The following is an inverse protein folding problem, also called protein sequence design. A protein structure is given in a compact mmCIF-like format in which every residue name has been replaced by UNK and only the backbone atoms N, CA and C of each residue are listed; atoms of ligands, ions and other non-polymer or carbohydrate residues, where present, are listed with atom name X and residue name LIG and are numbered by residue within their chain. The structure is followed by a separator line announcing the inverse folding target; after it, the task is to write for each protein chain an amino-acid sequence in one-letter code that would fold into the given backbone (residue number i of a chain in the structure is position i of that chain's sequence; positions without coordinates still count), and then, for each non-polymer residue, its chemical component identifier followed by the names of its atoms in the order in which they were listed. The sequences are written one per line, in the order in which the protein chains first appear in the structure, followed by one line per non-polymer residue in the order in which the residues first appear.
data_IF_453716276110
#
_entry.id   IF_453716276110
#
_cell.length_a   1.000
_cell.length_b   1.000
_cell.length_c   1.000
_cell.angle_alpha   90.00
_cell.angle_beta   90.00
_cell.angle_gamma   90.00
#
_symmetry.space_group_name_H-M   'P 1'
#
loop_
_entity.id
_entity.type
_entity.pdbx_description
1 polymer ?
#
# COMPACT_ATOMS: atom_id res chain seq x y z
N UNK A 1 -31.39 123.46 8.82
CA UNK A 1 -31.71 122.10 8.97
C UNK A 1 -30.54 121.44 9.16
N UNK A 2 -30.20 120.64 10.52
CA UNK A 2 -29.13 120.04 10.75
C UNK A 2 -29.66 118.53 10.88
N UNK A 3 -28.89 117.87 9.81
CA UNK A 3 -29.25 116.44 9.61
C UNK A 3 -29.06 115.67 10.84
N UNK A 4 -30.15 115.41 12.43
CA UNK A 4 -29.70 114.46 13.14
C UNK A 4 -28.97 113.31 12.46
N UNK A 5 -27.25 113.31 12.66
CA UNK A 5 -26.92 111.98 12.82
C UNK A 5 -27.22 110.97 13.42
N UNK A 6 -28.07 109.73 12.81
CA UNK A 6 -28.47 108.77 13.88
C UNK A 6 -27.55 107.56 14.30
N UNK A 7 -26.85 107.94 15.22
CA UNK A 7 -25.86 107.14 16.24
C UNK A 7 -26.65 106.03 16.31
N UNK A 8 -27.51 105.38 16.15
CA UNK A 8 -27.83 103.91 16.28
C UNK A 8 -27.85 103.24 14.88
N UNK A 9 -28.16 104.01 13.82
CA UNK A 9 -27.91 103.53 12.59
C UNK A 9 -26.23 102.82 12.13
N UNK A 10 -25.43 103.76 12.19
CA UNK A 10 -23.97 103.72 12.00
C UNK A 10 -23.64 102.64 13.12
N UNK A 11 -24.08 102.41 14.73
CA UNK A 11 -23.66 101.07 15.41
C UNK A 11 -24.48 100.27 14.69
N UNK A 12 -25.28 100.41 14.42
CA UNK A 12 -26.14 99.25 13.73
C UNK A 12 -25.72 98.56 12.56
N UNK A 13 -24.74 99.75 11.35
CA UNK A 13 -24.20 98.74 10.77
C UNK A 13 -23.16 98.73 10.73
N UNK A 14 -21.99 99.09 12.23
CA UNK A 14 -20.91 98.47 12.20
C UNK A 14 -21.05 97.39 13.00
N UNK A 15 -22.12 96.86 13.54
CA UNK A 15 -21.93 95.68 14.35
C UNK A 15 -22.84 94.42 13.32
N UNK A 16 -23.23 94.77 11.87
CA UNK A 16 -23.89 94.23 11.06
C UNK A 16 -22.27 93.68 10.12
N UNK A 17 -21.83 94.71 9.93
CA UNK A 17 -20.62 94.67 9.31
C UNK A 17 -19.46 93.68 10.08
N UNK A 18 -19.12 93.86 11.18
CA UNK A 18 -18.56 93.40 12.10
C UNK A 18 -19.36 91.46 12.14
N UNK A 19 -20.19 91.36 11.82
CA UNK A 19 -20.88 90.10 12.18
C UNK A 19 -20.56 89.36 10.79
N UNK A 20 -20.42 90.06 9.24
CA UNK A 20 -20.70 89.65 8.48
C UNK A 20 -18.97 88.88 8.33
N UNK A 21 -17.90 89.89 8.53
CA UNK A 21 -16.45 89.62 8.92
C UNK A 21 -16.37 88.38 9.47
N UNK A 22 -16.99 88.75 10.69
CA UNK A 22 -16.87 86.60 11.75
C UNK A 22 -17.87 85.82 11.08
N UNK A 23 -18.44 85.67 10.42
CA UNK A 23 -19.26 84.50 9.68
C UNK A 23 -17.75 84.29 8.45
N UNK A 24 -17.27 85.19 7.72
CA UNK A 24 -16.43 84.68 6.75
C UNK A 24 -15.11 84.25 7.34
N UNK A 25 -14.44 84.81 8.47
CA UNK A 25 -13.57 84.29 8.96
C UNK A 25 -14.04 83.18 9.24
N UNK A 26 -14.38 83.02 9.87
CA UNK A 26 -15.64 81.29 10.52
C UNK A 26 -15.70 80.44 9.66
N UNK A 27 -15.94 80.70 8.36
CA UNK A 27 -16.35 79.84 7.51
C UNK A 27 -14.93 79.79 7.09
N UNK A 28 -14.25 80.43 6.65
CA UNK A 28 -12.27 80.18 5.82
C UNK A 28 -11.97 79.28 7.25
N UNK A 29 -12.19 79.63 8.19
CA UNK A 29 -11.90 78.30 9.48
C UNK A 29 -11.85 77.60 9.53
N UNK A 30 -13.48 77.02 9.09
CA UNK A 30 -13.71 75.28 8.85
C UNK A 30 -13.32 74.72 7.59
N UNK A 31 -13.48 75.75 6.66
CA UNK A 31 -12.68 75.24 5.32
C UNK A 31 -11.42 74.68 5.70
N UNK A 32 -10.68 75.96 5.59
CA UNK A 32 -9.18 74.96 6.25
C UNK A 32 -9.17 73.72 6.72
N UNK A 33 -10.18 73.94 8.37
CA UNK A 33 -10.35 72.89 9.33
C UNK A 33 -10.54 71.48 8.61
N UNK A 34 -11.56 71.75 7.24
CA UNK A 34 -11.82 70.29 6.54
C UNK A 34 -11.00 69.59 5.89
N UNK A 35 -10.14 71.04 5.35
CA UNK A 35 -9.36 70.75 4.66
C UNK A 35 -8.37 69.97 5.26
N UNK A 36 -7.54 70.27 6.41
CA UNK A 36 -6.78 69.84 6.99
C UNK A 36 -7.27 68.05 7.60
N UNK A 37 -8.38 68.19 7.96
CA UNK A 37 -8.64 66.13 8.08
C UNK A 37 -8.67 66.26 7.30
N UNK A 38 -9.09 66.21 5.79
CA UNK A 38 -8.98 65.33 4.42
C UNK A 38 -7.85 64.88 4.97
N UNK A 39 -6.99 66.09 4.40
CA UNK A 39 -4.95 65.28 4.25
C UNK A 39 -4.74 64.91 5.05
N UNK A 40 -5.00 64.66 6.88
CA UNK A 40 -4.38 64.08 7.44
C UNK A 40 -5.25 62.58 6.98
N UNK A 41 -6.36 62.46 6.67
CA UNK A 41 -6.87 61.11 6.42
C UNK A 41 -5.95 60.66 5.05
N UNK A 42 -5.80 61.81 3.94
CA UNK A 42 -5.11 60.50 2.70
C UNK A 42 -4.03 60.47 2.99
N UNK A 43 -3.46 61.12 4.13
CA UNK A 43 -1.87 60.82 4.53
C UNK A 43 -1.61 59.86 5.57
N UNK A 44 -2.60 59.43 6.59
CA UNK A 44 -2.77 58.00 6.97
C UNK A 44 -3.02 57.01 6.10
N UNK A 45 -4.06 56.87 5.05
CA UNK A 45 -4.00 56.43 4.21
C UNK A 45 -3.15 55.54 2.99
N UNK A 46 -2.15 56.59 3.18
CA UNK A 46 -1.14 57.46 2.44
C UNK A 46 0.18 56.61 2.87
N UNK A 47 0.24 56.12 4.34
CA UNK A 47 1.32 55.39 5.20
C UNK A 47 0.78 54.10 5.03
N UNK A 48 -0.51 53.91 5.33
CA UNK A 48 -0.93 52.38 5.29
C UNK A 48 -0.40 51.75 3.68
N UNK A 49 -0.72 52.50 2.89
CA UNK A 49 0.10 51.96 1.51
C UNK A 49 1.27 51.71 1.18
N UNK A 50 2.13 52.67 1.77
CA UNK A 50 3.44 52.33 2.21
C UNK A 50 4.09 51.59 2.71
N UNK A 51 3.85 50.83 4.47
CA UNK A 51 3.49 49.62 5.05
C UNK A 51 3.10 48.70 4.10
N UNK A 52 1.86 48.41 3.33
CA UNK A 52 1.53 47.22 2.61
C UNK A 52 2.91 47.51 1.78
N UNK A 53 2.86 47.72 0.89
CA UNK A 53 4.04 48.06 -0.50
C UNK A 53 5.23 47.44 -0.23
N UNK A 54 6.08 48.10 1.25
CA UNK A 54 7.07 47.48 2.26
C UNK A 54 6.90 46.17 2.64
N UNK A 55 5.91 45.53 3.00
CA UNK A 55 5.95 44.00 3.16
C UNK A 55 5.71 43.36 1.75
N UNK A 56 5.27 43.80 0.56
CA UNK A 56 5.25 43.37 -0.52
C UNK A 56 7.04 43.28 -1.23
N UNK A 57 7.63 44.33 -0.76
CA UNK A 57 9.14 44.23 -0.93
C UNK A 57 9.95 43.28 -0.44
N UNK A 58 9.08 42.20 0.56
CA UNK A 58 10.57 41.49 0.95
C UNK A 58 10.09 40.01 0.49
N UNK A 59 9.14 40.03 -0.90
CA UNK A 59 8.90 38.94 -2.29
C UNK A 59 10.11 38.75 -2.75
N UNK A 60 10.82 39.68 -3.21
CA UNK A 60 11.82 39.64 -4.41
C UNK A 60 13.05 39.19 -3.71
N UNK A 61 13.65 39.35 -2.48
CA UNK A 61 14.71 38.35 -1.92
C UNK A 61 14.76 36.94 -1.82
N UNK A 62 12.79 36.67 -0.96
CA UNK A 62 12.64 35.47 -0.92
C UNK A 62 12.71 34.75 -2.33
N UNK A 63 12.20 35.29 -3.21
CA UNK A 63 12.03 34.42 -4.65
C UNK A 63 13.41 34.65 -4.75
N UNK A 64 14.73 35.80 -4.88
CA UNK A 64 16.02 35.52 -5.02
C UNK A 64 16.71 34.00 -4.61
N UNK A 65 16.46 34.06 -3.15
CA UNK A 65 17.29 32.91 -2.29
C UNK A 65 15.90 31.53 -2.82
N UNK A 66 14.76 31.77 -3.13
CA UNK A 66 14.14 30.10 -3.50
C UNK A 66 14.48 29.99 -5.13
N UNK A 67 14.93 30.53 -5.98
CA UNK A 67 15.81 30.75 -7.28
C UNK A 67 17.02 29.51 -7.32
N UNK A 68 17.90 30.70 -5.83
CA UNK A 68 19.55 29.61 -5.49
C UNK A 68 19.17 28.60 -5.08
N UNK A 69 18.05 28.36 -4.02
CA UNK A 69 17.83 26.63 -3.60
C UNK A 69 17.21 25.94 -4.76
N UNK A 70 16.51 26.38 -5.79
CA UNK A 70 16.23 25.76 -6.74
C UNK A 70 16.94 25.26 -7.72
N UNK A 71 18.21 25.61 -8.26
CA UNK A 71 19.27 25.52 -9.30
C UNK A 71 20.14 24.46 -8.23
N UNK A 72 19.87 24.66 -6.84
CA UNK A 72 20.97 23.56 -6.22
C UNK A 72 20.58 22.18 -6.04
N UNK A 73 18.62 22.14 -6.07
CA UNK A 73 18.44 20.87 -6.13
C UNK A 73 18.43 19.97 -7.37
N UNK A 74 18.90 18.96 -7.69
CA UNK A 74 19.00 17.82 -8.66
C UNK A 74 18.24 16.93 -8.35
N UNK A 75 17.88 15.64 -9.70
CA UNK A 75 17.59 14.42 -9.32
C UNK A 75 18.33 13.62 -8.44
N UNK A 76 19.43 13.63 -8.53
CA UNK A 76 20.64 13.37 -7.63
C UNK A 76 20.24 13.04 -5.64
N UNK A 77 20.20 14.29 -5.47
CA UNK A 77 20.04 15.18 -4.36
C UNK A 77 18.90 15.32 -3.38
N UNK A 78 17.71 15.27 -4.35
CA UNK A 78 15.98 15.55 -3.92
C UNK A 78 15.97 14.13 -3.27
N UNK A 79 16.65 12.82 -3.36
CA UNK A 79 16.00 12.12 -2.68
C UNK A 79 16.44 12.71 -1.24
N UNK A 80 17.67 13.41 -0.41
CA UNK A 80 17.50 13.68 0.74
C UNK A 80 16.59 15.06 1.31
N UNK A 81 16.07 15.63 0.32
CA UNK A 81 15.10 16.82 0.86
C UNK A 81 13.89 15.81 0.87
N UNK A 82 13.08 14.85 -0.19
CA UNK A 82 12.30 14.01 0.44
C UNK A 82 12.09 13.03 1.47
N UNK A 83 13.40 12.49 1.97
CA UNK A 83 13.51 11.81 3.23
C UNK A 83 13.17 12.64 4.66
N UNK A 84 13.44 13.66 4.20
CA UNK A 84 12.86 14.68 5.50
C UNK A 84 11.50 14.87 5.41
N UNK A 85 10.63 14.77 4.73
CA UNK A 85 9.43 14.88 4.53
C UNK A 85 8.30 14.14 5.24
N UNK A 86 8.96 12.94 5.91
CA UNK A 86 7.96 11.99 6.59
C UNK A 86 6.90 11.33 5.81
N UNK A 87 7.00 11.03 4.32
CA UNK A 87 6.36 10.42 3.68
C UNK A 87 6.23 9.10 4.06
N UNK A 88 4.87 8.56 3.35
CA UNK A 88 4.56 6.92 3.89
C UNK A 88 5.44 6.74 2.61
N UNK A 89 6.27 5.65 3.37
CA UNK A 89 7.46 4.77 2.13
C UNK A 89 7.12 3.09 2.21
N UNK A 90 7.05 2.77 1.34
CA UNK A 90 6.77 1.21 0.58
C UNK A 90 7.99 0.56 1.07
N UNK A 91 8.38 -0.88 1.21
CA UNK A 91 9.18 -1.42 1.73
C UNK A 91 9.59 -2.41 0.10
N UNK A 92 9.38 -1.59 -1.05
CA UNK A 92 9.85 -2.33 -2.30
C UNK A 92 11.47 -2.24 -2.55
N UNK A 93 11.83 -3.28 -2.71
CA UNK A 93 13.38 -3.87 -3.00
C UNK A 93 13.52 -3.42 -4.49
N UNK A 94 14.67 -2.73 -5.16
CA UNK A 94 15.43 -2.31 -6.07
C UNK A 94 16.16 -3.25 -6.50
N UNK A 95 16.59 -4.24 -5.63
CA UNK A 95 18.05 -4.78 -5.69
C UNK A 95 17.75 -5.86 -6.55
N UNK A 96 18.57 -6.59 -7.65
CA UNK A 96 18.29 -7.42 -8.55
C UNK A 96 18.94 -7.49 -9.68
N UNK A 97 18.49 -8.16 -10.83
CA UNK A 97 18.98 -7.85 -12.13
C UNK A 97 18.52 -5.98 -13.28
N UNK A 98 19.32 -5.76 -13.67
CA UNK A 98 19.10 -4.27 -14.39
C UNK A 98 18.27 -3.10 -12.95
N UNK A 99 19.19 -3.60 -11.84
CA UNK A 99 18.84 -2.41 -10.59
C UNK A 99 19.11 -1.10 -11.09
N UNK A 100 20.30 -0.96 -11.66
CA UNK A 100 21.37 0.07 -12.41
C UNK A 100 20.89 0.53 -13.28
N UNK A 101 19.63 0.57 -14.20
CA UNK A 101 18.54 0.78 -15.18
C UNK A 101 17.67 1.76 -14.86
N UNK A 102 17.18 1.39 -13.65
CA UNK A 102 15.76 1.76 -12.88
C UNK A 102 16.21 3.50 -12.69
N UNK A 103 15.58 4.24 -13.35
CA UNK A 103 15.69 5.52 -13.18
C UNK A 103 15.44 6.34 -11.56
N UNK A 104 16.29 7.30 -10.95
CA UNK A 104 16.08 7.81 -9.35
C UNK A 104 14.56 8.31 -9.01
N UNK A 105 14.54 8.88 -10.43
CA UNK A 105 12.48 9.41 -10.75
C UNK A 105 11.83 8.12 -9.90
N UNK A 106 12.03 7.21 -10.97
CA UNK A 106 10.73 6.01 -10.50
C UNK A 106 11.27 5.68 -8.96
N UNK A 107 12.68 5.30 -8.74
CA UNK A 107 13.14 4.80 -7.66
C UNK A 107 12.13 5.33 -6.18
N UNK A 108 12.16 7.03 -6.43
CA UNK A 108 11.56 7.24 -5.60
C UNK A 108 9.63 7.41 -5.54
N UNK A 109 9.28 7.27 -6.86
CA UNK A 109 7.79 7.51 -6.79
C UNK A 109 7.57 5.98 -6.53
N UNK A 110 8.10 4.90 -6.46
CA UNK A 110 7.67 3.86 -6.35
C UNK A 110 7.75 3.45 -4.79
N UNK A 111 8.65 4.08 -3.94
CA UNK A 111 9.24 4.11 -2.51
C UNK A 111 8.10 5.08 -1.85
N UNK A 112 7.64 5.94 -2.87
CA UNK A 112 6.79 7.24 -1.80
C UNK A 112 5.59 7.04 -2.62
N UNK A 113 4.62 6.18 -2.98
CA UNK A 113 4.10 5.99 -4.06
C UNK A 113 2.62 6.34 -3.20
N UNK A 114 2.01 6.02 -1.93
CA UNK A 114 0.96 6.91 -1.43
C UNK A 114 0.71 7.94 -1.72
N UNK A 115 2.11 8.32 -1.17
CA UNK A 115 2.14 10.26 -1.32
C UNK A 115 3.10 10.51 -2.60
N UNK A 116 2.81 9.80 -4.09
CA UNK A 116 3.31 10.31 -5.19
C UNK A 116 3.08 11.51 -5.61
N UNK A 117 2.18 12.26 -5.20
CA UNK A 117 1.99 13.57 -6.11
C UNK A 117 2.96 14.65 -4.94
N UNK A 118 2.97 14.56 -3.93
CA UNK A 118 3.79 15.42 -3.39
C UNK A 118 5.26 15.21 -4.40
N UNK A 119 5.50 14.35 -4.35
CA UNK A 119 6.86 13.77 -5.05
C UNK A 119 6.84 14.62 -6.43
N UNK A 120 6.24 14.38 -7.10
CA UNK A 120 5.37 14.88 -9.09
C UNK A 120 5.43 16.78 -8.40
N UNK A 121 4.86 16.96 -7.62
CA UNK A 121 4.77 18.99 -7.13
C UNK A 121 6.53 19.36 -6.59
N UNK A 122 7.35 18.74 -6.26
CA UNK A 122 8.66 18.83 -5.84
C UNK A 122 9.52 18.91 -7.09
N UNK A 123 8.94 17.65 -7.77
CA UNK A 123 9.70 17.48 -9.26
C UNK A 123 9.39 18.76 -10.09
N UNK A 124 7.93 19.54 -10.33
CA UNK A 124 7.82 20.57 -10.71
C UNK A 124 8.23 21.70 -10.47
N UNK A 125 8.25 21.88 -8.75
CA UNK A 125 9.03 22.85 -8.20
C UNK A 125 10.36 23.19 -8.30
N UNK A 126 11.32 21.78 -8.59
CA UNK A 126 13.01 22.04 -8.77
C UNK A 126 13.35 21.92 -10.33
N UNK A 127 11.74 21.92 -11.50
CA UNK A 127 12.36 21.78 -12.72
C UNK A 127 13.39 20.32 -12.96
N UNK A 128 12.95 19.37 -12.10
CA UNK A 128 13.47 17.70 -11.90
C UNK A 128 12.65 17.42 -13.39
N UNK A 129 13.43 17.03 -14.50
CA UNK A 129 12.77 16.12 -16.00
C UNK A 129 12.50 15.10 -15.39
N UNK A 130 11.02 14.19 -15.67
CA UNK A 130 10.52 12.96 -16.03
C UNK A 130 9.92 12.89 -16.90
N UNK A 131 9.29 11.69 -17.39
CA UNK A 131 8.68 11.26 -18.42
C UNK A 131 6.92 11.33 -18.60
N UNK A 132 6.50 12.25 -19.33
CA UNK A 132 5.29 12.47 -19.60
C UNK A 132 4.38 11.34 -18.59
N UNK A 133 4.28 10.65 -18.67
CA UNK A 133 3.62 8.83 -18.86
C UNK A 133 3.44 8.81 -17.16
N UNK A 134 4.68 9.35 -16.08
CA UNK A 134 4.82 9.22 -14.66
C UNK A 134 4.01 9.09 -14.13
N UNK A 135 3.26 10.54 -14.30
CA UNK A 135 1.80 10.60 -13.76
C UNK A 135 0.62 9.75 -13.84
N UNK A 136 0.43 9.33 -14.98
CA UNK A 136 -0.01 8.24 -15.18
C UNK A 136 0.04 6.73 -14.87
N UNK A 137 1.09 6.58 -14.05
CA UNK A 137 1.81 5.18 -14.02
C UNK A 137 0.75 4.78 -12.46
N UNK A 138 0.71 3.51 -12.52
CA UNK A 138 -0.11 2.51 -11.53
C UNK A 138 0.89 1.75 -10.86
N UNK A 139 1.25 1.58 -9.75
CA UNK A 139 1.56 0.53 -8.80
C UNK A 139 0.61 -1.05 -9.07
N UNK A 140 0.95 -2.23 -9.22
CA UNK A 140 0.05 -3.51 -10.05
C UNK A 140 -0.99 -3.75 -8.40
N UNK A 141 -1.05 -3.09 -7.19
CA UNK A 141 -1.43 -3.24 -6.30
C UNK A 141 -2.71 -1.75 -6.18
N UNK A 142 -2.63 -1.39 -7.04
CA UNK A 142 -3.30 -0.09 -7.61
C UNK A 142 -4.27 -0.03 -8.84
N UNK A 143 -3.97 -1.10 -9.26
CA UNK A 143 -4.72 -1.69 -10.27
C UNK A 143 -6.10 -1.43 -10.31
N UNK A 144 -7.34 -1.15 -11.05
CA UNK A 144 -8.49 -1.05 -10.98
C UNK A 144 -9.19 -2.50 -11.80
N UNK A 145 -10.29 -2.64 -11.53
CA UNK A 145 -11.30 -3.81 -12.63
C UNK A 145 -10.51 -4.33 -13.49
N UNK A 146 -10.77 -2.83 -14.46
CA UNK A 146 -10.09 -3.23 -16.22
C UNK A 146 -9.30 -3.58 -16.20
N UNK A 147 -8.18 -3.11 -15.10
CA UNK A 147 -6.75 -3.47 -15.56
C UNK A 147 -6.27 -5.13 -14.97
N UNK A 148 -6.84 -5.34 -13.44
CA UNK A 148 -6.98 -6.74 -13.16
C UNK A 148 -7.84 -7.96 -14.13
N UNK A 149 -8.95 -7.52 -15.33
CA UNK A 149 -9.77 -8.14 -15.77
C UNK A 149 -8.56 -8.56 -17.05
N UNK A 150 -7.82 -7.45 -17.57
CA UNK A 150 -6.98 -8.08 -18.63
C UNK A 150 -5.82 -8.61 -17.95
N UNK A 151 -4.84 -8.48 -16.63
CA UNK A 151 -4.31 -9.73 -16.17
C UNK A 151 -4.52 -11.39 -16.21
N UNK A 152 -5.83 -11.57 -15.73
CA UNK A 152 -6.55 -12.70 -15.75
C UNK A 152 -6.69 -12.94 -17.05
N UNK A 153 -6.90 -12.42 -18.40
CA UNK A 153 -7.06 -12.74 -19.41
C UNK A 153 -5.92 -13.11 -20.07
N UNK A 154 -4.83 -12.61 -19.41
CA UNK A 154 -3.24 -12.71 -20.02
C UNK A 154 -2.68 -13.53 -19.20
N UNK A 155 -3.20 -13.99 -17.89
CA UNK A 155 -2.27 -14.96 -17.00
C UNK A 155 -1.05 -15.48 -17.41
N UNK A 156 -1.28 -16.56 -19.09
CA UNK A 156 -0.02 -16.85 -19.26
C UNK A 156 0.42 -16.11 -20.06
N UNK A 157 0.98 -14.98 -19.89
CA UNK A 157 2.24 -13.86 -19.96
C UNK A 157 2.93 -13.56 -19.36
N UNK A 158 1.95 -13.60 -18.05
CA UNK A 158 2.32 -13.19 -16.66
C UNK A 158 4.22 -14.74 -15.65
N UNK A 159 4.92 -13.91 -16.32
CA UNK A 159 6.13 -14.76 -16.04
C UNK A 159 7.15 -14.00 -15.83
N UNK A 160 8.67 -13.86 -14.86
CA UNK A 160 9.24 -13.07 -14.76
C UNK A 160 10.69 -14.05 -14.96
N UNK A 161 11.34 -13.54 -15.77
CA UNK A 161 12.79 -14.76 -16.21
C UNK A 161 13.76 -14.87 -16.05
N UNK A 162 14.08 -14.17 -14.71
CA UNK A 162 14.99 -14.68 -13.56
C UNK A 162 14.73 -15.80 -12.83
N UNK A 163 13.54 -16.37 -12.58
CA UNK A 163 12.90 -17.12 -11.34
C UNK A 163 12.60 -16.12 -10.12
N UNK A 164 13.25 -14.79 -10.05
CA UNK A 164 12.61 -14.25 -8.99
C UNK A 164 10.91 -13.66 -8.92
N UNK A 165 10.41 -14.81 -8.89
CA UNK A 165 8.96 -14.61 -9.17
C UNK A 165 8.63 -13.35 -8.17
N UNK A 166 9.03 -13.22 -6.90
CA UNK A 166 8.28 -12.49 -5.84
C UNK A 166 9.16 -11.56 -5.52
N UNK A 167 10.15 -11.20 -5.57
CA UNK A 167 11.33 -10.69 -5.19
C UNK A 167 12.26 -10.09 -6.21
N UNK A 168 13.27 -9.17 -5.92
CA UNK A 168 14.48 -8.95 -6.97
C UNK A 168 13.95 -8.90 -8.36
N UNK A 169 13.00 -7.73 -9.09
CA UNK A 169 12.41 -7.80 -10.21
C UNK A 169 12.01 -6.77 -10.71
N UNK A 170 12.85 -5.74 -9.54
CA UNK A 170 11.89 -4.21 -10.04
C UNK A 170 12.29 -3.52 -11.15
N UNK A 171 13.51 -4.22 -11.91
CA UNK A 171 13.97 -3.88 -12.91
C UNK A 171 13.76 -4.39 -14.43
N UNK A 172 13.43 -5.55 -14.45
CA UNK A 172 12.46 -5.99 -15.30
C UNK A 172 10.90 -5.31 -15.51
N UNK A 173 10.41 -5.29 -14.29
CA UNK A 173 9.65 -4.50 -14.25
C UNK A 173 9.25 -2.76 -15.17
N UNK A 174 10.23 -1.89 -14.40
CA UNK A 174 10.45 -0.93 -15.21
C UNK A 174 11.19 -1.04 -16.55
N UNK A 175 11.58 -1.59 -16.73
CA UNK A 175 12.48 -2.38 -18.32
C UNK A 175 10.73 -2.29 -19.11
N UNK A 176 10.09 -3.22 -18.57
CA UNK A 176 8.63 -3.84 -19.27
C UNK A 176 7.59 -2.37 -19.65
N UNK A 177 7.59 -1.67 -18.49
CA UNK A 177 6.81 -0.36 -18.24
C UNK A 177 7.14 0.61 -18.82
N UNK A 178 8.31 0.86 -18.93
CA UNK A 178 9.51 2.00 -19.72
C UNK A 178 8.73 1.61 -21.17
N UNK A 179 9.04 0.89 -21.89
CA UNK A 179 8.62 0.66 -23.22
C UNK A 179 7.59 0.99 -23.73
N UNK A 180 6.63 0.46 -22.64
CA UNK A 180 5.75 1.21 -23.36
C UNK A 180 4.22 2.41 -22.20
N UNK A 181 5.15 2.79 -21.66
CA UNK A 181 4.88 4.43 -21.34
C UNK A 181 4.27 3.75 -20.00
N UNK A 182 4.23 3.07 -19.92
CA UNK A 182 3.30 2.33 -18.34
C UNK A 182 1.00 1.59 -18.77
N UNK A 183 1.51 2.02 -20.11
CA UNK A 183 0.46 1.31 -20.94
C UNK A 183 -0.17 -0.04 -20.73
N UNK A 184 -0.50 -0.45 -20.23
CA UNK A 184 -0.79 -1.94 -19.31
C UNK A 184 -1.21 -2.88 -20.66
N UNK A 185 -2.53 -2.11 -21.65
CA UNK A 185 -2.78 -2.81 -22.69
C UNK A 185 -2.00 -3.41 -23.75
N UNK A 186 -0.84 -2.41 -24.25
CA UNK A 186 0.16 -2.20 -25.03
C UNK A 186 1.31 -3.24 -25.12
N UNK A 187 1.24 -3.50 -23.63
CA UNK A 187 2.23 -4.44 -22.86
C UNK A 187 1.47 -5.73 -23.37
N UNK A 188 0.78 -5.82 -23.09
CA UNK A 188 0.31 -7.47 -23.08
C UNK A 188 -0.28 -7.70 -24.54
N UNK A 189 -0.51 -7.10 -25.39
CA UNK A 189 -0.58 -7.10 -26.69
C UNK A 189 0.23 -7.39 -27.82
N UNK A 190 1.69 -6.55 -27.49
CA UNK A 190 3.40 -6.39 -27.98
C UNK A 190 4.21 -7.30 -27.23
N UNK A 191 4.25 -7.44 -26.24
CA UNK A 191 5.11 -8.66 -25.88
C UNK A 191 4.82 -10.17 -25.41
N UNK A 192 5.63 -11.05 -25.47
CA UNK A 192 5.31 -12.55 -25.58
C UNK A 192 5.34 -12.92 -24.31
N UNK A 193 6.02 -12.63 -23.06
CA UNK A 193 5.72 -12.38 -21.65
C UNK A 193 5.60 -11.01 -20.96
N UNK A 194 5.61 -10.69 -19.88
CA UNK A 194 4.99 -9.88 -18.79
C UNK A 194 5.53 -9.91 -17.33
N UNK A 195 6.51 -9.04 -17.06
CA UNK A 195 7.38 -9.13 -15.99
C UNK A 195 6.70 -8.43 -14.86
N UNK A 196 5.62 -7.87 -15.15
CA UNK A 196 4.59 -7.49 -14.08
C UNK A 196 5.12 -8.38 -12.24
N UNK A 197 5.65 -7.63 -11.22
CA UNK A 197 5.56 -8.18 -10.03
C UNK A 197 4.96 -9.16 -9.07
N UNK A 198 4.81 -10.29 -8.90
CA UNK A 198 3.40 -10.84 -8.55
C UNK A 198 3.39 -10.53 -6.77
N UNK A 199 4.26 -10.01 -5.90
CA UNK A 199 4.84 -9.51 -4.61
C UNK A 199 3.65 -8.19 -5.27
N UNK A 200 3.54 -6.94 -5.84
CA UNK A 200 2.89 -6.40 -5.94
C UNK A 200 1.51 -6.39 -6.32
N UNK A 201 0.96 -7.06 -7.34
CA UNK A 201 -0.05 -7.53 -7.96
C UNK A 201 -0.87 -8.12 -6.85
N UNK A 202 -0.10 -9.43 -5.60
CA UNK A 202 -1.08 -9.83 -4.83
C UNK A 202 -1.16 -9.43 -3.39
N UNK A 203 -0.52 -7.89 -3.54
CA UNK A 203 -1.44 -6.52 -2.66
C UNK A 203 -2.64 -5.85 -3.23
N UNK A 204 -2.58 -6.14 -4.12
CA UNK A 204 -4.48 -5.36 -4.37
C UNK A 204 -5.59 -6.08 -3.76
N UNK A 205 -6.32 -5.33 -2.98
CA UNK A 205 -7.37 -5.37 -2.37
C UNK A 205 -8.12 -5.59 -3.00
N UNK A 206 -8.66 -5.33 -4.37
CA UNK A 206 -9.82 -6.38 -5.36
C UNK A 206 -9.55 -7.76 -5.76
N UNK A 207 -8.49 -8.47 -5.23
CA UNK A 207 -7.61 -9.75 -5.59
C UNK A 207 -8.77 -10.80 -4.59
N UNK A 208 -9.20 -10.34 -2.80
CA UNK A 208 -9.64 -10.87 -2.10
C UNK A 208 -11.37 -10.74 -2.10
N UNK A 209 -11.77 -9.77 -2.66
CA UNK A 209 -13.30 -9.65 -2.90
C UNK A 209 -13.73 -11.26 -3.91
N UNK A 210 -14.61 -11.26 -3.99
CA UNK A 210 -15.75 -12.26 -4.43
C UNK A 210 -15.36 -12.87 -5.82
N UNK A 211 -15.51 -11.60 -6.73
CA UNK A 211 -15.43 -11.50 -8.17
C UNK A 211 -13.70 -12.48 -8.31
N UNK A 212 -12.54 -11.53 -8.06
CA UNK A 212 -12.01 -11.79 -8.31
C UNK A 212 -10.89 -12.93 -7.63
N UNK A 213 -11.23 -13.34 -6.27
CA UNK A 213 -11.14 -14.51 -5.71
C UNK A 213 -11.12 -15.51 -6.22
N UNK A 214 -12.63 -16.18 -6.44
CA UNK A 214 -13.46 -16.72 -7.65
C UNK A 214 -12.50 -16.54 -8.73
N UNK A 215 -12.17 -15.76 -9.69
CA UNK A 215 -11.07 -15.63 -10.81
C UNK A 215 -9.78 -16.35 -10.17
N UNK A 216 -9.19 -16.30 -9.53
CA UNK A 216 -8.33 -16.90 -8.72
C UNK A 216 -8.40 -18.38 -8.31
N UNK A 217 -9.25 -18.76 -7.99
CA UNK A 217 -9.98 -20.21 -7.96
C UNK A 217 -9.70 -21.35 -8.60
N UNK A 218 -11.01 -20.22 -10.13
CA UNK A 218 -11.23 -20.79 -11.16
C UNK A 218 -9.97 -20.98 -12.22
N UNK A 219 -8.59 -20.35 -11.54
CA UNK A 219 -7.63 -20.28 -12.55
C UNK A 219 -6.75 -20.85 -12.08
N UNK A 220 -6.68 -21.48 -10.96
CA UNK A 220 -5.91 -22.41 -10.16
C UNK A 220 -6.64 -23.80 -10.49
N UNK A 221 -7.81 -23.98 -10.19
CA UNK A 221 -8.58 -25.51 -10.62
C UNK A 221 -8.38 -25.89 -11.99
N UNK A 222 -8.64 -24.93 -13.21
CA UNK A 222 -8.15 -25.02 -14.21
C UNK A 222 -6.74 -25.49 -15.00
N UNK A 223 -5.99 -24.98 -14.16
CA UNK A 223 -4.16 -25.53 -14.38
C UNK A 223 -3.21 -24.26 -15.48
N UNK A 224 -4.49 -23.20 -15.04
CA UNK A 224 -3.96 -21.80 -15.77
C UNK A 224 -2.35 -22.03 -16.20
N UNK A 225 -1.72 -21.17 -17.06
CA UNK A 225 -0.30 -20.81 -16.33
C UNK A 225 -0.09 -20.08 -15.65
N UNK A 226 0.92 -19.76 -14.66
CA UNK A 226 1.47 -19.08 -13.26
C UNK A 226 0.21 -19.37 -12.48
N UNK A 227 -1.04 -19.51 -12.60
CA UNK A 227 -2.14 -19.50 -11.33
C UNK A 227 -1.72 -20.17 -10.24
N UNK A 228 -0.63 -20.93 -10.23
CA UNK A 228 -0.10 -21.29 -8.81
C UNK A 228 0.82 -20.25 -7.80
N UNK A 229 1.11 -19.14 -8.51
CA UNK A 229 1.43 -17.47 -7.58
C UNK A 229 0.71 -17.46 -6.68
N UNK A 230 -0.82 -17.43 -6.91
CA UNK A 230 -1.63 -17.35 -6.42
C UNK A 230 -1.84 -17.86 -4.83
N UNK A 231 -0.91 -18.74 -4.43
CA UNK A 231 -0.93 -19.75 -3.01
C UNK A 231 -0.52 -18.75 -2.40
N UNK A 232 0.67 -17.65 -2.83
CA UNK A 232 1.53 -16.98 -1.99
C UNK A 232 0.28 -15.51 -1.62
N UNK A 233 -0.74 -15.22 -1.86
CA UNK A 233 -1.58 -14.34 -1.81
C UNK A 233 -1.99 -13.91 -0.17
N UNK A 234 -1.99 -14.78 0.65
CA UNK A 234 -1.73 -14.84 2.11
C UNK A 234 -0.33 -14.36 3.06
N UNK A 235 0.30 -13.89 2.19
CA UNK A 235 2.17 -13.29 2.37
C UNK A 235 1.97 -11.88 2.14
N UNK A 236 0.74 -11.64 1.51
CA UNK A 236 0.48 -10.08 1.39
C UNK A 236 -0.60 -9.36 1.81
N UNK A 237 -1.81 -10.29 2.04
CA UNK A 237 -3.08 -10.20 2.48
C UNK A 237 -3.61 -10.96 3.49
N UNK A 238 -4.68 -10.45 4.16
CA UNK A 238 -5.41 -11.11 5.43
C UNK A 238 -6.50 -11.58 4.09
N UNK A 239 -6.77 -13.01 3.54
CA UNK A 239 -7.67 -14.00 3.30
C UNK A 239 -8.61 -15.05 4.47
N UNK A 240 -9.53 -14.37 4.32
CA UNK A 240 -10.82 -15.42 5.19
C UNK A 240 -10.37 -16.65 5.67
N UNK A 241 -10.77 -17.39 6.72
CA UNK A 241 -11.16 -18.92 6.77
C UNK A 241 -11.29 -19.56 5.41
N UNK A 242 -12.82 -19.10 5.14
CA UNK A 242 -13.20 -19.26 3.97
C UNK A 242 -12.75 -19.97 2.67
N UNK A 243 -11.87 -18.42 2.34
CA UNK A 243 -10.77 -18.24 1.21
C UNK A 243 -9.81 -19.47 1.42
N UNK A 244 -9.43 -19.23 2.77
CA UNK A 244 -8.26 -20.48 2.61
C UNK A 244 -8.80 -21.89 2.93
N UNK A 245 -9.82 -22.55 3.09
CA UNK A 245 -9.89 -23.56 2.81
C UNK A 245 -10.64 -24.04 1.48
N UNK A 246 -11.08 -23.17 0.64
CA UNK A 246 -11.33 -23.18 -0.89
C UNK A 246 -10.03 -23.37 -1.90
N UNK A 247 -8.87 -22.63 -1.68
CA UNK A 247 -7.65 -22.66 -2.12
C UNK A 247 -6.87 -23.69 -1.33
N UNK A 248 -6.90 -24.47 -0.22
CA UNK A 248 -6.23 -25.85 0.31
C UNK A 248 -6.55 -26.76 -0.36
N UNK A 249 -8.01 -27.20 -1.00
CA UNK A 249 -8.61 -27.58 -1.88
C UNK A 249 -7.77 -28.20 -2.98
N UNK A 250 -7.55 -27.02 -3.70
CA UNK A 250 -6.87 -27.41 -4.69
C UNK A 250 -5.00 -27.88 -4.47
N UNK A 251 -4.84 -27.44 -3.65
CA UNK A 251 -3.16 -28.21 -3.24
C UNK A 251 -3.00 -29.62 -3.86
N UNK A 252 -2.35 -29.83 -4.87
CA UNK A 252 -1.82 -31.11 -5.34
C UNK A 252 -1.62 -31.96 -4.36
N UNK A 253 -1.90 -33.39 -4.32
CA UNK A 253 -1.59 -34.44 -3.86
C UNK A 253 -0.54 -35.27 -3.94
N UNK A 254 0.43 -34.78 -4.99
CA UNK A 254 1.69 -35.54 -5.18
C UNK A 254 2.55 -34.33 -5.83
N UNK A 255 3.66 -34.56 -5.44
CA UNK A 255 4.83 -33.05 -6.55
C UNK A 255 4.38 -32.00 -5.79
N UNK A 256 4.45 -31.52 -4.52
CA UNK A 256 4.47 -30.46 -3.73
C UNK A 256 5.55 -29.29 -4.11
N UNK A 257 5.28 -28.44 -4.27
CA UNK A 257 6.52 -27.04 -4.81
C UNK A 257 6.23 -26.47 -3.76
N UNK A 258 7.38 -25.63 -3.32
CA UNK A 258 7.60 -25.13 -2.43
C UNK A 258 6.42 -23.55 -1.87
N UNK A 259 5.61 -23.13 -3.00
CA UNK A 259 4.39 -22.49 -2.63
C UNK A 259 3.79 -22.94 -2.12
N UNK A 260 3.01 -24.27 -2.65
CA UNK A 260 2.21 -25.08 -1.51
C UNK A 260 2.64 -25.60 -0.55
N UNK A 261 3.65 -25.91 -0.35
CA UNK A 261 4.62 -26.00 1.06
C UNK A 261 4.52 -25.02 2.04
N UNK A 262 4.65 -24.36 1.76
CA UNK A 262 4.55 -22.54 2.51
C UNK A 262 2.93 -22.80 2.72
N UNK A 263 2.06 -22.36 1.55
CA UNK A 263 0.41 -22.31 2.27
C UNK A 263 0.15 -23.27 2.69
N UNK A 264 0.07 -24.68 3.19
CA UNK A 264 -0.12 -25.92 3.55
C UNK A 264 0.21 -25.66 5.25
N UNK A 265 1.75 -24.95 5.29
CA UNK A 265 2.42 -24.73 6.80
C UNK A 265 1.51 -23.64 7.28
N UNK A 266 1.03 -22.46 6.72
CA UNK A 266 0.68 -21.35 7.17
C UNK A 266 -1.30 -21.72 7.75
N UNK A 267 -1.49 -22.58 7.07
CA UNK A 267 -3.06 -23.35 6.95
C UNK A 267 -3.04 -24.40 7.58
N UNK A 268 -2.37 -25.25 8.69
CA UNK A 268 -2.09 -26.84 9.24
C UNK A 268 -3.37 -26.97 9.63
N UNK A 269 -3.99 -25.81 10.63
CA UNK A 269 -4.73 -25.84 11.31
C UNK A 269 -6.23 -25.84 10.52
N UNK A 270 -6.50 -26.21 9.67
CA UNK A 270 -7.47 -26.24 8.86
C UNK A 270 -7.74 -27.95 8.70
N UNK A 271 -6.23 -28.69 8.46
CA UNK A 271 -6.39 -30.30 8.88
C UNK A 271 -7.47 -30.63 9.67
N UNK A 272 -7.00 -29.65 10.93
CA UNK A 272 -7.45 -30.31 12.41
C UNK A 272 -9.28 -29.81 12.23
N UNK A 273 -9.89 -29.17 12.13
CA UNK A 273 -11.25 -28.64 11.99
C UNK A 273 -12.22 -28.95 11.04
N UNK A 274 -11.18 -29.09 9.74
CA UNK A 274 -11.99 -29.45 8.42
C UNK A 274 -11.74 -30.98 8.26
N UNK A 275 -13.05 -31.91 8.31
CA UNK A 275 -13.11 -33.10 8.08
C UNK A 275 -12.65 -33.83 6.52
N UNK A 276 -13.34 -32.94 5.62
CA UNK A 276 -13.01 -33.06 4.75
C UNK A 276 -11.40 -32.80 3.63
N UNK A 277 -10.78 -32.39 4.52
CA UNK A 277 -9.76 -31.43 4.15
C UNK A 277 -8.57 -33.04 4.61
N UNK A 278 -8.96 -33.15 6.24
CA UNK A 278 -8.19 -33.85 7.06
C UNK A 278 -8.36 -35.61 6.16
N UNK A 279 -9.49 -35.47 5.70
CA UNK A 279 -9.74 -37.01 4.67
C UNK A 279 -8.52 -36.87 3.40
N UNK A 280 -8.81 -35.52 2.60
CA UNK A 280 -7.93 -35.30 1.32
C UNK A 280 -6.43 -35.67 1.77
N UNK A 281 -5.91 -35.22 2.79
CA UNK A 281 -4.66 -35.12 2.81
C UNK A 281 -3.94 -36.35 3.79
N UNK A 282 -4.74 -37.18 4.06
CA UNK A 282 -4.76 -38.72 5.33
C UNK A 282 -3.36 -39.26 4.68
N UNK A 283 -3.27 -39.52 3.61
CA UNK A 283 -2.10 -40.43 2.99
C UNK A 283 -0.83 -39.87 3.10
N UNK A 284 -0.60 -38.51 2.84
CA UNK A 284 0.10 -37.58 3.05
C UNK A 284 1.07 -37.48 4.53
N UNK A 285 0.36 -37.68 5.31
CA UNK A 285 0.54 -37.58 7.12
C UNK A 285 2.03 -37.92 6.79
N UNK A 286 2.71 -37.24 8.02
CA UNK A 286 4.44 -37.81 8.44
C UNK A 286 4.34 -37.55 9.93
N UNK A 287 5.36 -38.62 10.13
CA UNK A 287 6.03 -38.09 11.94
C UNK A 287 7.11 -36.62 12.07
N UNK A 288 7.58 -36.22 11.10
CA UNK A 288 8.28 -35.17 11.34
C UNK A 288 7.47 -33.90 11.52
N UNK A 289 7.77 -33.55 12.89
CA UNK A 289 7.37 -32.53 13.36
C UNK A 289 7.40 -31.25 12.36
N UNK A 290 8.37 -31.01 11.46
CA UNK A 290 8.97 -30.32 10.54
C UNK A 290 8.45 -30.12 9.72
N UNK A 291 7.63 -31.17 8.90
CA UNK A 291 6.28 -31.43 7.96
C UNK A 291 5.21 -30.85 7.46
N UNK A 292 5.02 -30.80 6.33
CA UNK A 292 3.81 -29.62 6.19
C UNK A 292 2.75 -30.77 6.35
N UNK A 293 2.86 -31.97 6.35
CA UNK A 293 1.50 -32.99 6.90
C UNK A 293 2.11 -33.56 8.15
N UNK A 294 2.22 -32.58 9.38
CA UNK A 294 2.59 -33.42 10.56
C UNK A 294 1.50 -34.13 11.01
N UNK A 295 1.55 -35.36 11.35
CA UNK A 295 0.07 -36.04 11.67
C UNK A 295 -1.26 -35.24 13.13
N UNK A 296 -0.23 -34.52 13.78
CA UNK A 296 -1.04 -33.78 14.79
C UNK A 296 -1.94 -32.57 14.18
N UNK A 297 -1.70 -32.25 13.12
CA UNK A 297 -2.28 -31.09 12.74
C UNK A 297 -3.42 -31.62 11.78
N UNK A 298 -3.73 -32.92 11.75
CA UNK A 298 -5.61 -33.88 11.37
C UNK A 298 -6.31 -34.15 12.32
N UNK A 299 -7.65 -34.36 11.83
CA UNK A 299 -8.32 -34.68 13.10
C UNK A 299 -8.05 -36.01 14.13
N UNK A 300 -8.73 -36.71 14.81
CA UNK A 300 -8.21 -37.29 15.89
C UNK A 300 -8.32 -38.73 15.11
N UNK A 301 -9.25 -39.29 14.31
CA UNK A 301 -9.42 -40.13 13.78
C UNK A 301 -8.71 -40.72 13.16
N UNK A 302 -8.04 -39.41 12.28
CA UNK A 302 -6.69 -39.91 11.16
C UNK A 302 -5.59 -40.05 11.48
N UNK A 303 -5.43 -39.21 13.09
CA UNK A 303 -4.66 -39.89 13.91
C UNK A 303 -4.05 -41.01 14.31
N UNK A 304 -5.24 -41.61 15.06
CA UNK A 304 -5.34 -43.02 15.18
C UNK A 304 -4.76 -43.38 14.18
N UNK A 305 -5.93 -43.13 13.06
CA UNK A 305 -5.42 -44.21 11.87
C UNK A 305 -3.75 -44.59 11.61
N UNK A 306 -3.57 -43.49 11.64
CA UNK A 306 -2.32 -43.22 11.12
C UNK A 306 -1.02 -43.72 11.74
N UNK A 307 -0.79 -43.62 13.60
CA UNK A 307 -0.28 -44.15 14.15
C UNK A 307 -0.33 -45.76 14.31
N UNK A 308 -1.53 -46.53 13.99
CA UNK A 308 -1.85 -47.68 13.66
C UNK A 308 -1.50 -48.15 12.56
N UNK A 309 -0.65 -47.74 11.43
CA UNK A 309 0.17 -48.36 10.14
C UNK A 309 0.99 -48.99 10.99
N UNK A 310 1.18 -50.35 10.36
CA UNK A 310 2.60 -50.88 10.40
C UNK A 310 3.78 -51.02 10.16
N UNK A 311 4.19 -49.80 9.29
CA UNK A 311 5.08 -49.26 8.78
C UNK A 311 5.81 -48.61 10.04
N UNK A 312 5.41 -47.73 11.15
CA UNK A 312 5.66 -47.18 11.88
C UNK A 312 6.22 -48.32 13.50
N UNK A 313 7.29 -47.90 13.79
CA UNK A 313 8.11 -48.30 14.94
C UNK A 313 7.09 -48.41 16.17
N UNK A 314 6.74 -49.51 17.03
CA UNK A 314 6.55 -49.53 18.11
C UNK A 314 6.52 -48.46 19.26
N UNK A 315 8.06 -48.20 19.46
CA UNK A 315 8.66 -46.91 20.68
C UNK A 315 7.79 -45.70 19.66
N UNK A 316 7.94 -45.42 18.30
CA UNK A 316 7.81 -44.07 17.96
C UNK A 316 5.84 -44.11 17.56
N UNK A 317 5.49 -45.05 17.95
CA UNK A 317 3.67 -45.29 17.92
C UNK A 317 3.43 -44.53 19.57
N UNK A 318 4.29 -45.28 20.48
CA UNK A 318 4.05 -44.51 22.07
C UNK A 318 4.53 -43.31 22.10
N UNK A 319 5.45 -42.61 21.32
CA UNK A 319 5.96 -41.66 21.40
C UNK A 319 5.00 -40.55 21.16
N UNK A 320 4.51 -40.58 19.72
CA UNK A 320 3.16 -40.16 18.97
C UNK A 320 2.06 -40.45 19.82
N UNK A 321 1.43 -41.25 20.68
CA UNK A 321 0.57 -41.31 21.45
C UNK A 321 0.68 -40.06 22.46
N UNK A 322 1.45 -39.90 22.97
CA UNK A 322 2.32 -39.14 24.56
C UNK A 322 1.81 -37.52 24.17
N UNK A 323 1.73 -37.52 22.64
CA UNK A 323 1.78 -35.98 22.16
C UNK A 323 0.55 -35.43 21.68
N UNK A 324 -0.24 -36.97 21.56
CA UNK A 324 -1.88 -36.61 21.01
C UNK A 324 -2.69 -35.13 22.49
N UNK A 325 -3.16 -34.67 21.68
CA UNK A 325 -4.29 -33.86 22.98
C UNK A 325 -4.99 -34.30 23.35
N UNK A 326 -5.59 -35.56 23.82
CA UNK A 326 -6.54 -36.18 24.46
C UNK A 326 -6.23 -36.63 26.15
N UNK A 327 -7.18 -37.24 26.93
CA UNK A 327 -7.12 -37.20 28.21
C UNK A 327 -6.27 -38.34 28.45
N UNK A 328 -5.62 -38.44 29.66
CA UNK A 328 -4.81 -39.70 30.15
C UNK A 328 -5.12 -41.08 30.33
N UNK A 329 -6.32 -40.99 30.21
CA UNK A 329 -7.37 -42.00 30.23
C UNK A 329 -7.36 -42.43 28.78
N UNK A 330 -7.99 -42.11 27.81
CA UNK A 330 -8.09 -42.15 26.50
C UNK A 330 -6.08 -42.72 25.72
N UNK A 331 -5.66 -41.63 26.18
CA UNK A 331 -4.14 -42.29 25.96
C UNK A 331 -3.99 -43.62 26.19
N UNK A 332 -4.41 -44.08 27.56
CA UNK A 332 -3.76 -45.61 27.97
C UNK A 332 -4.56 -46.32 27.05
N UNK A 333 -6.07 -46.30 27.31
CA UNK A 333 -7.08 -46.70 25.97
C UNK A 333 -6.24 -47.42 24.77
N UNK A 334 -5.63 -46.19 23.80
CA UNK A 334 -4.96 -46.40 23.05
C UNK A 334 -3.41 -47.22 22.63
N UNK A 335 -2.93 -47.11 23.99
CA UNK A 335 -1.98 -47.62 24.00
C UNK A 335 -1.86 -49.59 24.05
N UNK A 336 -3.32 -49.45 25.10
CA UNK A 336 -3.55 -51.17 25.33
C UNK A 336 -3.87 -51.45 23.91
N UNK A 337 -4.88 -50.94 23.48
CA UNK A 337 -5.31 -51.27 21.62
C UNK A 337 -4.14 -51.59 20.83
N UNK A 338 -2.77 -50.56 20.97
CA UNK A 338 -1.81 -50.96 20.18
C UNK A 338 -1.24 -52.44 21.01
N UNK A 339 -0.99 -52.55 21.94
CA UNK A 339 -0.71 -53.95 22.65
C UNK A 339 -1.14 -54.98 22.35
N UNK A 340 -2.16 -55.03 22.62
CA UNK A 340 -3.85 -56.09 21.80
C UNK A 340 -3.20 -56.31 20.14
N UNK A 341 -3.22 -55.21 19.34
CA UNK A 341 -2.75 -55.67 17.98
C UNK A 341 -1.17 -56.19 17.88
N UNK A 342 -0.20 -55.47 18.37
CA UNK A 342 0.90 -56.07 18.31
C UNK A 342 1.09 -58.03 18.86
N UNK A 343 0.68 -58.35 20.38
CA UNK A 343 0.36 -59.76 20.13
C UNK A 343 -0.94 -60.32 19.06
N UNK A 344 -1.75 -59.88 18.26
CA UNK A 344 -2.73 -60.51 17.26
C UNK A 344 -1.32 -60.87 16.54
N UNK A 345 -0.50 -59.98 15.56
CA UNK A 345 0.20 -60.03 14.58
C UNK A 345 1.23 -60.87 14.47
N UNK A 346 1.73 -60.97 15.86
CA UNK A 346 2.60 -61.64 16.17
C UNK A 346 2.21 -63.27 16.05
N UNK A 347 0.96 -63.67 16.82
CA UNK A 347 0.06 -64.86 16.91
C UNK A 347 -0.06 -65.45 14.95
N UNK A 348 0.01 -64.43 14.24
CA UNK A 348 -0.21 -64.12 12.83
C UNK A 348 0.87 -65.04 12.24
N UNK A 349 1.83 -64.64 12.36
CA UNK A 349 3.63 -64.88 12.07
C UNK A 349 3.63 -66.07 12.19
N UNK A 350 3.39 -66.32 13.55
CA UNK A 350 3.83 -67.99 14.03
C UNK A 350 3.32 -69.03 13.36
N UNK A 351 1.46 -68.77 12.74
CA UNK A 351 0.37 -69.42 12.14
C UNK A 351 0.83 -69.89 10.80
N UNK A 352 1.54 -69.01 10.55
CA UNK A 352 1.56 -69.07 9.00
C UNK A 352 3.16 -70.00 8.13
N UNK A 353 4.10 -69.71 9.36
CA UNK A 353 5.71 -70.63 9.18
C UNK A 353 4.92 -72.04 9.67
N UNK A 354 3.87 -72.51 9.71
CA UNK A 354 3.59 -74.17 10.01
C UNK A 354 3.14 -74.86 9.09
N UNK A 355 3.54 -74.53 7.66
CA UNK A 355 3.03 -75.59 6.63
C UNK A 355 4.14 -75.81 5.75
#
# INVERSE_FOLDING_TARGET
MYLEYDEESYQSFESSFMSLVNTEVEKRVNEYLDELHSLREVNRLSEQKIIELTQTNKKPEQMKLFEVLKSKITLDNISVLIAHLNLESSSVDFEGMHKDEIPQWFKLIVKYYPDKDIIFALFDLFDIEYPLWAKSYKLPYDYNESELDMIFSNLYKMYVCNGCIFEHNMGFHFSSVSRYKGNLKNLFEKESYVEIPWNLLLQNPLLTQDKYFKLIYDSILNKKSHSEYFFKIQDYQNISTSQSKELFKLIPTKNLKEIHKNFVKKNSYLLKFNTELSELFKDQMTENQYGHFYYLDFQYPQQKAFIMQRNIRMDKKIEMICKLNIPKEEKIKFISELADQTIEDIESDFSNDTI
#
